data_IF_620238521760
#
_entry.id   IF_620238521760
#
_cell.length_a   1.000
_cell.length_b   1.000
_cell.length_c   1.000
_cell.angle_alpha   90.00
_cell.angle_beta   90.00
_cell.angle_gamma   90.00
#
_symmetry.space_group_name_H-M   'P 1'
#
loop_
_entity.id
_entity.type
_entity.pdbx_description
1 polymer ?
#
# COMPACT_ATOMS: atom_id res chain seq x y z
N UNK A 1 11.76 8.47 26.89
CA UNK A 1 11.26 8.88 25.63
C UNK A 1 11.87 8.05 24.15
N UNK A 2 10.25 7.82 23.64
CA UNK A 2 10.08 6.74 22.65
C UNK A 2 11.39 6.08 22.26
N UNK A 3 11.31 4.62 22.41
CA UNK A 3 11.44 3.53 22.26
C UNK A 3 11.26 2.93 21.14
N UNK A 4 10.72 2.01 20.16
CA UNK A 4 12.48 1.55 19.37
C UNK A 4 11.47 1.22 17.86
N UNK A 5 11.96 1.20 16.85
CA UNK A 5 12.35 0.47 15.52
C UNK A 5 10.87 -0.12 14.73
N UNK A 6 10.21 0.49 13.62
CA UNK A 6 9.49 0.08 13.07
C UNK A 6 10.13 -1.09 12.44
N UNK A 7 9.11 -2.41 13.07
CA UNK A 7 9.86 -3.59 12.52
C UNK A 7 9.29 -3.84 11.23
N UNK A 8 10.04 -4.17 10.40
CA UNK A 8 9.85 -4.95 8.74
C UNK A 8 9.02 -6.45 9.55
N UNK A 9 8.10 -6.64 9.48
CA UNK A 9 7.30 -7.94 9.69
C UNK A 9 7.35 -8.18 8.70
N UNK A 10 8.00 -9.62 8.35
CA UNK A 10 7.62 -10.68 7.30
C UNK A 10 5.97 -11.02 7.38
N UNK A 11 4.77 -10.34 6.69
CA UNK A 11 3.94 -10.77 6.51
C UNK A 11 3.93 -11.87 5.97
N UNK A 12 3.54 -13.30 7.07
CA UNK A 12 3.25 -14.79 6.38
C UNK A 12 1.56 -15.27 6.37
N UNK A 13 0.92 -14.40 7.33
CA UNK A 13 -0.55 -14.58 7.50
C UNK A 13 -1.47 -13.74 7.82
N UNK A 14 -2.34 -13.33 7.12
CA UNK A 14 -3.58 -12.52 7.60
C UNK A 14 -3.73 -12.64 8.89
N UNK A 15 -4.54 -13.43 9.56
CA UNK A 15 -4.89 -13.39 10.80
C UNK A 15 -3.79 -13.59 11.79
N UNK A 16 -3.09 -13.53 11.57
CA UNK A 16 -1.64 -13.30 12.34
C UNK A 16 -1.76 -11.99 13.05
N UNK A 17 -1.57 -10.96 12.17
CA UNK A 17 -1.46 -9.55 12.19
C UNK A 17 -2.91 -8.87 13.36
N UNK A 18 -4.63 -9.66 12.72
CA UNK A 18 -5.36 -9.01 13.29
C UNK A 18 -5.55 -9.50 14.51
N UNK A 19 -4.67 -10.91 15.37
CA UNK A 19 -4.67 -10.73 16.61
C UNK A 19 -3.43 -9.96 17.25
N UNK A 20 -2.32 -10.31 16.50
CA UNK A 20 -1.64 -8.98 17.34
C UNK A 20 -2.05 -7.46 17.43
N UNK A 21 -3.24 -7.38 16.84
CA UNK A 21 -3.34 -5.77 16.96
C UNK A 21 -4.53 -5.86 18.10
N UNK A 22 -5.26 -6.82 18.22
CA UNK A 22 -6.14 -6.99 18.88
C UNK A 22 -5.73 -6.97 20.58
N UNK A 23 -5.20 -7.99 20.32
CA UNK A 23 -3.94 -8.43 21.65
C UNK A 23 -3.43 -6.67 22.23
N UNK A 24 -2.58 -5.81 21.15
CA UNK A 24 -2.37 -3.94 21.47
C UNK A 24 -3.50 -3.06 21.79
N UNK A 25 -4.46 -3.45 21.55
CA UNK A 25 -5.87 -2.77 21.72
C UNK A 25 -6.20 -2.53 23.07
N UNK A 26 -6.15 -4.11 23.69
CA UNK A 26 -6.55 -4.75 24.95
C UNK A 26 -5.62 -4.63 25.98
N UNK A 27 -4.35 -4.29 25.50
CA UNK A 27 -2.86 -3.63 26.34
C UNK A 27 -3.22 -2.05 26.74
N UNK A 28 -4.12 -1.32 26.02
CA UNK A 28 -4.33 -0.11 25.51
C UNK A 28 -2.79 0.57 25.03
N UNK A 29 -2.42 -0.20 24.59
CA UNK A 29 -0.76 0.14 23.53
C UNK A 29 -0.94 0.62 22.31
N UNK A 30 -0.24 1.95 22.25
CA UNK A 30 -0.22 2.16 20.91
C UNK A 30 0.26 1.64 20.08
N UNK A 31 0.02 0.95 19.20
CA UNK A 31 0.35 0.50 17.97
C UNK A 31 -0.57 0.54 16.74
N UNK A 32 0.42 0.43 15.83
CA UNK A 32 -0.20 0.95 14.23
C UNK A 32 0.49 -0.38 13.16
N UNK A 33 0.11 -0.96 11.92
CA UNK A 33 0.75 -1.98 11.35
C UNK A 33 0.58 -0.97 9.59
N UNK A 34 1.41 -0.89 8.96
CA UNK A 34 1.43 -0.29 7.95
C UNK A 34 1.81 -1.30 6.45
N UNK A 35 1.00 -1.64 6.01
CA UNK A 35 1.48 -2.93 5.01
C UNK A 35 1.53 -2.09 3.41
N UNK A 36 2.58 -2.64 2.60
CA UNK A 36 2.91 -1.99 1.54
C UNK A 36 2.54 -3.14 0.33
N UNK A 37 1.90 -3.04 -0.39
CA UNK A 37 1.20 -4.28 -1.22
C UNK A 37 1.43 -3.36 -2.76
N UNK A 38 1.50 -4.41 -3.81
CA UNK A 38 1.24 -3.95 -5.51
C UNK A 38 0.26 -3.09 -5.78
N UNK A 39 -0.02 -2.55 -6.80
CA UNK A 39 -1.67 -2.06 -6.92
C UNK A 39 -2.32 -2.60 -7.35
N UNK A 40 -1.88 -3.83 -8.04
CA UNK A 40 -2.38 -5.14 -8.48
C UNK A 40 -1.44 -6.25 -8.93
N UNK A 41 -2.11 -7.54 -9.01
CA UNK A 41 -1.32 -8.61 -8.96
C UNK A 41 -0.80 -8.43 -9.99
N UNK A 42 0.47 -9.28 -10.70
CA UNK A 42 0.76 -9.32 -11.95
C UNK A 42 0.45 -9.76 -13.02
N UNK A 43 0.38 -9.28 -14.44
CA UNK A 43 -0.83 -9.47 -15.53
C UNK A 43 -1.80 -8.17 -15.48
N UNK A 44 -2.60 -8.34 -16.24
CA UNK A 44 -3.29 -7.57 -17.04
C UNK A 44 -4.62 -7.23 -15.84
N UNK A 45 -4.75 -5.97 -15.45
CA UNK A 45 -5.26 -5.71 -14.29
C UNK A 45 -7.17 -6.53 -14.42
N UNK A 46 -7.70 -6.14 -15.50
CA UNK A 46 -9.14 -6.52 -16.20
C UNK A 46 -9.00 -7.93 -16.16
N UNK A 47 -8.08 -8.55 -16.28
CA UNK A 47 -8.19 -10.21 -16.62
C UNK A 47 -8.73 -10.91 -15.23
N UNK A 48 -9.34 -11.99 -15.89
CA UNK A 48 -10.23 -12.56 -15.15
C UNK A 48 -9.67 -12.91 -13.41
N UNK A 49 -8.12 -13.84 -13.93
CA UNK A 49 -7.03 -14.07 -12.76
C UNK A 49 -6.81 -13.13 -11.86
N UNK A 50 -6.69 -12.16 -12.11
CA UNK A 50 -5.96 -10.87 -11.39
C UNK A 50 -7.77 -10.43 -10.82
N UNK A 51 -8.36 -10.06 -11.23
CA UNK A 51 -9.87 -9.80 -10.82
C UNK A 51 -10.01 -11.14 -9.72
N UNK A 52 -9.67 -11.91 -9.63
CA UNK A 52 -9.96 -13.28 -8.58
C UNK A 52 -9.42 -13.05 -7.04
N UNK A 53 -7.92 -12.46 -7.56
CA UNK A 53 -6.94 -12.81 -6.55
C UNK A 53 -7.64 -11.10 -5.81
N UNK A 54 -7.61 -10.16 -6.38
CA UNK A 54 -7.63 -8.44 -6.21
C UNK A 54 -9.60 -8.29 -5.02
N UNK A 55 -10.37 -9.43 -6.00
CA UNK A 55 -11.70 -9.47 -5.08
C UNK A 55 -11.17 -10.75 -3.49
N UNK A 56 -10.19 -11.59 -3.49
CA UNK A 56 -10.22 -12.43 -2.14
C UNK A 56 -9.25 -11.41 -1.74
N UNK A 57 -8.17 -10.29 -2.24
CA UNK A 57 -7.27 -9.73 -1.19
C UNK A 57 -8.28 -8.72 -0.80
N UNK A 58 -9.52 -8.04 -0.99
CA UNK A 58 -10.55 -7.20 -0.55
C UNK A 58 -11.11 -7.81 0.41
N UNK A 59 -11.58 -8.76 0.51
CA UNK A 59 -12.29 -9.84 1.47
C UNK A 59 -11.52 -9.90 2.65
N UNK A 60 -10.50 -10.09 2.50
CA UNK A 60 -9.17 -10.37 3.50
C UNK A 60 -8.99 -8.98 4.14
N UNK A 61 -8.85 -7.94 3.27
CA UNK A 61 -9.02 -6.67 4.07
C UNK A 61 -10.03 -6.32 4.74
N UNK A 62 -11.09 -6.41 4.31
CA UNK A 62 -12.74 -6.18 4.89
C UNK A 62 -12.63 -6.88 6.12
N UNK A 63 -12.38 -8.49 6.19
CA UNK A 63 -11.94 -9.14 7.61
C UNK A 63 -11.24 -8.76 8.56
N UNK A 64 -10.12 -8.26 8.09
CA UNK A 64 -8.83 -7.90 9.32
C UNK A 64 -9.68 -6.17 9.54
N UNK A 65 -9.94 -5.02 9.17
CA UNK A 65 -10.82 -4.07 9.32
C UNK A 65 -11.75 -4.64 10.43
N UNK A 66 -12.44 -5.21 9.99
CA UNK A 66 -13.68 -5.71 10.89
C UNK A 66 -13.26 -6.39 12.21
N UNK A 67 -12.42 -7.45 12.83
CA UNK A 67 -11.79 -7.99 13.58
C UNK A 67 -11.16 -6.93 14.42
N UNK A 68 -10.48 -5.64 13.85
CA UNK A 68 -10.16 -4.81 14.56
C UNK A 68 -11.35 -3.81 14.96
N UNK A 69 -12.44 -3.73 14.46
CA UNK A 69 -13.29 -2.66 14.73
C UNK A 69 -13.94 -3.64 15.86
N UNK A 70 -14.56 -4.77 16.12
CA UNK A 70 -14.63 -5.80 16.91
C UNK A 70 -14.06 -5.45 18.62
N UNK A 71 -12.72 -5.90 18.24
CA UNK A 71 -11.37 -5.56 19.04
C UNK A 71 -11.77 -4.22 20.25
N UNK A 72 -11.88 -3.23 19.31
CA UNK A 72 -12.31 -1.56 19.79
C UNK A 72 -13.41 -1.64 20.64
N UNK A 73 -14.85 -2.31 20.04
CA UNK A 73 -15.77 -2.00 20.88
C UNK A 73 -16.29 -3.07 21.90
N UNK A 74 -15.21 -4.20 22.58
CA UNK A 74 -15.34 -4.92 23.14
C UNK A 74 -14.49 -4.08 24.42
N UNK A 75 -13.16 -3.28 24.13
CA UNK A 75 -12.70 -1.99 25.00
C UNK A 75 -13.53 -1.19 25.41
N UNK A 76 -14.63 -1.06 24.67
CA UNK A 76 -15.01 0.42 24.30
C UNK A 76 -14.40 1.71 24.29
N UNK A 77 -13.58 1.63 23.01
CA UNK A 77 -12.84 2.60 22.38
C UNK A 77 -13.03 2.90 20.93
N UNK A 78 -14.56 2.21 20.56
CA UNK A 78 -15.09 2.65 19.07
C UNK A 78 -15.25 3.90 18.60
N UNK A 79 -15.53 4.72 20.25
CA UNK A 79 -16.11 5.85 19.34
C UNK A 79 -14.87 6.90 19.95
N UNK A 80 -13.49 7.01 19.78
CA UNK A 80 -12.01 7.51 20.37
C UNK A 80 -11.55 6.74 18.95
N UNK A 81 -11.41 5.38 18.64
CA UNK A 81 -10.44 5.26 17.54
C UNK A 81 -11.42 4.34 16.93
N UNK A 82 -10.57 4.57 15.24
CA UNK A 82 -10.94 3.79 14.12
C UNK A 82 -9.82 2.37 13.78
N UNK A 83 -10.69 1.62 13.25
CA UNK A 83 -9.33 0.43 12.75
C UNK A 83 -8.74 1.23 12.13
N UNK A 84 -8.57 2.40 10.92
CA UNK A 84 -7.92 2.55 10.32
C UNK A 84 -6.63 3.68 11.13
N UNK A 85 -6.77 3.70 12.35
CA UNK A 85 -5.66 4.18 13.14
C UNK A 85 -4.72 3.16 13.66
N UNK A 86 -4.73 1.80 13.29
CA UNK A 86 -4.21 0.63 13.97
C UNK A 86 -3.77 -0.35 12.80
N UNK A 87 -4.38 0.02 11.37
CA UNK A 87 -3.86 -1.03 9.99
C UNK A 87 -4.25 0.00 9.12
N UNK A 88 -3.32 -0.18 8.19
CA UNK A 88 -3.01 0.88 6.85
C UNK A 88 -2.57 0.00 5.81
N UNK A 89 -3.52 0.13 4.60
CA UNK A 89 -2.82 -0.62 3.04
C UNK A 89 -2.63 0.65 2.20
N UNK A 90 -0.88 0.71 1.44
CA UNK A 90 -0.94 1.37 0.56
C UNK A 90 -0.35 0.81 -0.56
N UNK A 91 -0.26 1.06 -1.45
CA UNK A 91 0.18 0.52 -2.94
C UNK A 91 1.14 1.70 -2.94
N UNK A 92 2.36 1.36 -4.11
CA UNK A 92 3.21 2.38 -4.63
C UNK A 92 3.18 2.64 -6.05
N UNK A 93 3.04 4.25 -6.60
CA UNK A 93 2.93 4.44 -7.83
C UNK A 93 3.68 5.24 -8.41
N UNK A 94 4.61 5.63 -9.35
CA UNK A 94 5.49 6.64 -10.07
C UNK A 94 4.62 7.00 -10.90
N UNK A 95 4.89 8.96 -11.39
CA UNK A 95 4.39 9.27 -12.21
C UNK A 95 5.75 10.22 -12.77
N UNK A 96 5.84 10.54 -13.69
CA UNK A 96 7.47 10.82 -14.59
C UNK A 96 6.44 12.55 -15.17
N UNK A 97 7.26 13.23 -15.19
CA UNK A 97 6.78 14.45 -16.24
C UNK A 97 7.22 13.93 -17.33
N UNK A 98 6.02 14.36 -18.50
CA UNK A 98 6.93 14.35 -19.98
C UNK A 98 8.17 15.75 -20.23
N UNK A 99 9.55 15.17 -20.35
CA UNK A 99 10.50 16.29 -20.79
C UNK A 99 10.08 16.34 -22.24
N UNK A 100 9.74 17.43 -22.36
CA UNK A 100 9.44 18.48 -23.76
C UNK A 100 10.82 18.87 -24.89
N UNK A 101 12.09 18.24 -24.34
CA UNK A 101 13.00 17.58 -25.03
C UNK A 101 13.21 16.69 -25.81
N UNK A 102 12.68 15.60 -25.39
CA UNK A 102 12.45 13.94 -26.25
C UNK A 102 11.50 14.31 -27.31
N UNK A 103 10.82 15.00 -27.45
CA UNK A 103 9.45 14.76 -28.47
C UNK A 103 9.85 16.09 -29.61
N UNK A 104 11.10 16.90 -29.30
CA UNK A 104 11.74 17.87 -30.72
C UNK A 104 12.77 16.88 -31.34
N UNK A 105 12.82 15.58 -30.39
CA UNK A 105 13.84 14.24 -31.34
C UNK A 105 13.17 13.38 -32.22
N UNK A 106 11.73 13.37 -31.86
CA UNK A 106 10.71 12.41 -32.55
C UNK A 106 9.86 12.98 -33.63
N UNK A 107 9.37 14.93 -33.71
CA UNK A 107 8.64 14.88 -34.64
C UNK A 107 9.35 16.05 -35.43
N UNK A 108 10.75 16.34 -36.30
CA UNK A 108 11.03 16.94 -37.35
C UNK A 108 12.29 17.60 -37.10
N UNK A 109 13.13 17.00 -38.06
CA UNK A 109 14.18 18.15 -38.47
C UNK A 109 15.64 17.06 -38.19
N UNK A 110 16.25 16.91 -39.49
CA UNK A 110 17.73 15.90 -39.27
C UNK A 110 19.25 17.14 -38.86
N UNK A 111 19.56 16.32 -38.37
CA UNK A 111 21.19 17.34 -38.34
C UNK A 111 22.30 16.23 -38.52
N UNK A 112 23.68 17.00 -38.82
CA UNK A 112 23.91 17.44 -40.43
C UNK A 112 25.16 16.39 -41.31
N UNK A 113 25.36 16.55 -42.26
CA UNK A 113 26.32 15.92 -43.28
C UNK A 113 27.52 16.63 -42.91
N UNK A 114 28.45 16.18 -42.31
CA UNK A 114 29.91 16.17 -42.22
C UNK A 114 29.95 17.83 -42.26
N UNK A 115 30.24 18.41 -41.68
CA UNK A 115 31.11 19.78 -41.18
C UNK A 115 30.97 20.36 -39.90
N UNK A 116 32.66 21.05 -39.44
CA UNK A 116 32.97 21.45 -38.18
C UNK A 116 32.57 22.95 -38.49
N UNK A 117 32.52 23.35 -37.45
CA UNK A 117 33.05 24.76 -36.31
C UNK A 117 31.48 25.72 -37.24
N UNK A 118 31.64 27.05 -35.75
CA UNK A 118 32.31 27.57 -35.40
C UNK A 118 31.83 28.06 -33.69
#
# INVERSE_FOLDING_TARGET
MVEEGATIMKIDKPRGITTMIAEKIKANERFAVYIVIPMWPEGVPTGAATQRILFWQNKTMQMMYETIYNALVEVGLEAAFSPQDYLNFFCLGNREAVDIHENITVSGIPPPPNTPQV
#
